data_IF_134292927974
#
_entry.id   IF_134292927974
#
_cell.length_a   1.000
_cell.length_b   1.000
_cell.length_c   1.000
_cell.angle_alpha   90.00
_cell.angle_beta   90.00
_cell.angle_gamma   90.00
#
_symmetry.space_group_name_H-M   'P 1'
#
loop_
_entity.id
_entity.type
_entity.pdbx_description
1 polymer ?
#
# COMPACT_ATOMS: atom_id res chain seq x y z
N UNK A 1 -8.97 4.69 -23.75
CA UNK A 1 -9.30 4.34 -22.96
C UNK A 1 -10.49 4.15 -22.63
N UNK A 2 -11.03 3.47 -21.83
CA UNK A 2 -12.04 3.32 -21.31
C UNK A 2 -12.53 4.11 -20.27
N UNK A 3 -13.38 5.35 -20.19
CA UNK A 3 -13.39 6.47 -19.00
C UNK A 3 -13.52 5.75 -17.75
N UNK A 4 -12.97 5.53 -16.85
CA UNK A 4 -13.02 5.35 -15.54
C UNK A 4 -14.49 5.71 -14.92
N UNK A 5 -15.41 4.85 -14.64
CA UNK A 5 -16.72 5.50 -13.81
C UNK A 5 -16.29 6.19 -12.85
N UNK A 6 -16.62 7.75 -12.62
CA UNK A 6 -16.43 8.25 -11.11
C UNK A 6 -17.28 8.14 -10.12
N UNK A 7 -17.68 8.18 -9.25
CA UNK A 7 -16.23 7.90 -8.43
C UNK A 7 -15.06 6.54 -8.34
N UNK A 8 -14.40 6.34 -8.46
CA UNK A 8 -13.51 4.92 -8.80
C UNK A 8 -12.27 4.72 -7.36
N UNK A 9 -12.57 3.65 -7.46
CA UNK A 9 -12.53 3.02 -5.96
C UNK A 9 -10.82 2.29 -6.20
N UNK A 10 -9.93 3.35 -5.14
CA UNK A 10 -8.63 2.68 -4.61
C UNK A 10 -8.49 1.68 -3.75
N UNK A 11 -8.21 0.39 -3.95
CA UNK A 11 -7.87 -0.78 -3.06
C UNK A 11 -6.71 -0.39 -2.13
N UNK A 12 -7.02 -0.38 -0.86
CA UNK A 12 -5.89 -0.22 0.20
C UNK A 12 -5.67 -1.45 0.88
N UNK A 13 -4.41 -2.06 0.87
CA UNK A 13 -3.75 -3.16 1.38
C UNK A 13 -3.09 -2.69 2.67
N UNK A 14 -3.25 -3.21 3.66
CA UNK A 14 -2.56 -2.35 4.81
C UNK A 14 -2.85 -3.32 6.18
N UNK A 15 -1.93 -3.94 6.54
CA UNK A 15 -2.14 -4.82 7.92
C UNK A 15 -2.60 -4.12 8.84
N UNK A 16 -2.93 -3.04 9.15
CA UNK A 16 -3.35 -2.29 10.23
C UNK A 16 -3.38 -0.64 9.73
N UNK A 17 -4.84 -0.55 9.29
CA UNK A 17 -5.39 1.11 9.05
C UNK A 17 -5.26 1.65 10.36
N UNK A 18 -5.21 1.45 11.91
CA UNK A 18 -5.38 2.07 13.08
C UNK A 18 -3.63 2.54 13.13
N UNK A 19 -2.67 2.31 13.03
CA UNK A 19 -1.35 2.55 13.17
C UNK A 19 -1.08 4.11 12.80
N UNK A 20 -0.76 4.82 13.82
CA UNK A 20 -0.58 6.51 13.76
C UNK A 20 0.09 6.97 12.04
N UNK A 21 1.39 5.90 11.94
CA UNK A 21 2.04 6.91 10.66
C UNK A 21 0.73 5.92 9.10
N UNK A 22 0.10 4.70 9.34
CA UNK A 22 -0.53 4.55 8.10
C UNK A 22 -1.58 5.32 8.06
N UNK A 23 -2.73 5.79 9.32
CA UNK A 23 -4.05 6.67 9.35
C UNK A 23 -3.55 8.11 8.76
N UNK A 24 -2.50 8.45 8.93
CA UNK A 24 -1.85 9.71 8.28
C UNK A 24 -1.62 9.84 6.81
N UNK A 25 -1.16 9.07 6.59
CA UNK A 25 -0.41 8.98 5.32
C UNK A 25 -2.04 8.10 4.28
N UNK A 26 -3.06 7.28 4.49
CA UNK A 26 -4.13 7.19 4.16
C UNK A 26 -5.23 8.15 4.10
N UNK A 27 -5.35 9.25 5.15
CA UNK A 27 -5.75 10.46 5.28
C UNK A 27 -5.13 11.54 4.30
N UNK A 28 -3.86 11.74 4.02
CA UNK A 28 -3.39 12.38 3.18
C UNK A 28 -3.72 12.11 1.54
N UNK A 29 -3.52 10.49 1.61
CA UNK A 29 -3.83 10.18 0.38
C UNK A 29 -5.37 10.45 -0.21
N UNK A 30 -6.35 10.57 0.88
CA UNK A 30 -7.55 10.61 0.42
C UNK A 30 -7.75 11.94 0.07
N UNK A 31 -7.19 12.64 1.14
CA UNK A 31 -7.16 14.65 0.71
C UNK A 31 -6.54 14.63 -0.82
N UNK A 32 -5.38 13.77 -1.66
CA UNK A 32 -5.24 14.32 -2.06
C UNK A 32 -5.69 13.46 -3.34
N UNK A 33 -6.61 13.07 -3.39
CA UNK A 33 -7.01 11.70 -4.87
C UNK A 33 -8.31 12.17 -4.93
N UNK A 34 -9.38 12.62 -3.68
CA UNK A 34 -10.96 13.05 -3.92
C UNK A 34 -11.09 14.05 -5.34
N UNK A 35 -9.93 15.10 -5.52
CA UNK A 35 -9.94 15.71 -6.23
C UNK A 35 -9.95 15.45 -8.08
N UNK A 36 -9.70 14.00 -7.67
CA UNK A 36 -9.83 13.55 -9.52
C UNK A 36 -10.95 12.53 -9.38
N UNK A 37 -11.51 12.58 -8.42
CA UNK A 37 -12.81 11.75 -8.32
C UNK A 37 -12.23 9.74 -8.20
N UNK A 38 -11.36 9.40 -7.38
CA UNK A 38 -10.80 8.46 -6.80
C UNK A 38 -11.29 8.45 -5.02
N UNK A 39 -11.78 7.16 -4.85
CA UNK A 39 -11.84 7.20 -2.90
C UNK A 39 -10.60 5.70 -2.55
N UNK A 40 -10.53 5.73 -1.41
CA UNK A 40 -9.81 4.52 -0.61
C UNK A 40 -11.13 3.40 -0.76
N UNK A 41 -10.55 2.57 -0.94
CA UNK A 41 -11.54 1.21 -0.13
C UNK A 41 -11.20 0.04 0.39
N UNK A 42 -11.25 0.05 1.97
CA UNK A 42 -10.88 -0.95 2.73
C UNK A 42 -11.35 -1.84 2.93
N UNK A 43 -10.79 -3.23 2.76
CA UNK A 43 -11.51 -4.29 3.32
C UNK A 43 -10.31 -5.07 4.12
N UNK A 44 -10.25 -6.56 4.49
CA UNK A 44 -9.59 -7.52 5.09
C UNK A 44 -8.84 -7.93 3.78
N UNK A 45 -8.22 -7.31 2.69
CA UNK A 45 -7.42 -7.81 1.64
C UNK A 45 -6.53 -8.92 1.55
N UNK A 46 -5.91 -9.16 2.92
CA UNK A 46 -4.90 -10.01 3.26
C UNK A 46 -5.69 -11.56 3.34
N UNK A 47 -7.13 -11.56 3.68
CA UNK A 47 -7.98 -12.59 3.70
C UNK A 47 -8.43 -13.06 2.43
N UNK A 48 -7.99 -14.06 1.87
CA UNK A 48 -8.19 -14.81 1.06
C UNK A 48 -9.41 -14.67 0.55
N UNK A 49 -10.26 -15.20 1.35
CA UNK A 49 -11.87 -15.53 1.14
C UNK A 49 -12.15 -13.74 0.49
N UNK A 50 -11.46 -12.83 0.67
CA UNK A 50 -12.49 -11.47 0.52
C UNK A 50 -10.97 -11.27 -1.11
N UNK A 51 -10.47 -11.50 -1.47
CA UNK A 51 -10.22 -11.87 -2.55
C UNK A 51 -10.66 -11.58 -3.42
N UNK A 52 -12.03 -12.05 -4.04
CA UNK A 52 -13.14 -12.17 -4.97
C UNK A 52 -13.88 -10.89 -4.91
N UNK A 53 -14.04 -10.35 -4.15
CA UNK A 53 -14.65 -9.01 -3.78
C UNK A 53 -13.73 -8.11 -4.81
N UNK A 54 -12.72 -7.82 -5.17
CA UNK A 54 -11.68 -7.19 -6.10
C UNK A 54 -12.08 -6.77 -7.17
N UNK A 55 -12.86 -8.00 -7.65
CA UNK A 55 -13.46 -8.39 -9.34
C UNK A 55 -14.32 -7.45 -9.01
N UNK A 56 -15.90 -7.52 -7.93
CA UNK A 56 -16.85 -6.74 -8.15
C UNK A 56 -16.37 -5.05 -7.82
N UNK A 57 -15.26 -4.77 -7.05
CA UNK A 57 -14.61 -3.37 -6.69
C UNK A 57 -14.45 -2.96 -8.29
N UNK A 58 -13.59 -3.80 -9.00
CA UNK A 58 -12.70 -2.97 -10.15
C UNK A 58 -12.18 -1.74 -9.98
N UNK A 59 -11.10 -1.87 -8.61
CA UNK A 59 -10.70 -0.79 -8.51
C UNK A 59 -9.22 -0.11 -9.49
N UNK A 60 -9.70 1.32 -9.95
CA UNK A 60 -8.50 1.53 -10.65
C UNK A 60 -7.22 1.69 -10.37
N UNK A 61 -6.70 0.82 -9.05
CA UNK A 61 -5.34 1.11 -8.35
C UNK A 61 -5.62 0.44 -7.17
N UNK A 62 -4.14 -0.05 -6.54
CA UNK A 62 -4.02 -0.72 -5.60
C UNK A 62 -2.89 0.17 -4.81
N UNK A 63 -2.99 0.45 -3.35
CA UNK A 63 -2.07 1.16 -2.41
C UNK A 63 -1.58 -0.10 -1.48
N UNK A 64 -0.45 -0.25 -1.58
CA UNK A 64 0.01 -1.31 -0.28
C UNK A 64 0.89 -0.90 0.56
N UNK A 65 0.38 -1.14 2.13
CA UNK A 65 0.94 -0.54 3.40
C UNK A 65 1.71 -1.50 3.79
N UNK A 66 2.82 -1.51 3.06
CA UNK A 66 3.61 -3.01 4.40
C UNK A 66 4.08 -3.89 3.02
N UNK A 67 4.25 -4.75 3.05
CA UNK A 67 5.21 -5.74 2.24
C UNK A 67 3.74 -6.54 1.54
N UNK A 68 3.87 -6.76 -0.08
CA UNK A 68 2.87 -7.92 -0.52
C UNK A 68 3.28 -9.32 -1.03
N UNK A 69 2.97 -9.48 0.93
CA UNK A 69 4.09 -11.58 0.78
C UNK A 69 2.81 -12.07 0.60
N UNK A 70 1.85 -12.03 0.71
CA UNK A 70 0.64 -13.12 0.81
C UNK A 70 0.57 -13.60 -1.01
N UNK A 71 0.44 -15.13 -1.09
CA UNK A 71 0.90 -15.15 -2.96
C UNK A 71 -0.46 -14.98 -3.44
N UNK A 72 -1.59 -15.16 -2.70
CA UNK A 72 -3.12 -15.31 -3.40
C UNK A 72 -3.26 -14.18 -3.88
N UNK A 73 -3.29 -12.77 -2.78
CA UNK A 73 -3.42 -11.69 -2.95
C UNK A 73 -2.44 -10.80 -4.13
N UNK A 74 -1.12 -11.19 -4.15
CA UNK A 74 -0.73 -10.63 -5.32
C UNK A 74 -1.06 -11.27 -6.60
N UNK A 75 -1.17 -12.52 -6.36
CA UNK A 75 -1.57 -12.93 -8.01
C UNK A 75 -2.93 -12.38 -8.08
N UNK A 76 -4.11 -12.41 -7.45
CA UNK A 76 -5.17 -11.94 -7.38
C UNK A 76 -5.02 -9.82 -8.68
N UNK A 77 -4.21 -9.22 -7.38
CA UNK A 77 -3.99 -7.81 -8.23
C UNK A 77 -3.36 -7.96 -9.47
N UNK A 78 -2.28 -8.57 -9.71
CA UNK A 78 -1.84 -9.08 -10.89
C UNK A 78 -2.62 -9.89 -12.39
N UNK A 79 -3.54 -10.41 -11.59
CA UNK A 79 -4.66 -10.67 -12.74
C UNK A 79 -5.44 -9.43 -13.04
N UNK A 80 -5.85 -8.30 -12.24
CA UNK A 80 -6.43 -7.07 -12.47
C UNK A 80 -5.72 -5.91 -13.92
N UNK A 81 -4.45 -6.31 -13.82
CA UNK A 81 -3.93 -5.41 -15.18
C UNK A 81 -4.15 -3.35 -14.47
N UNK A 82 -4.32 -3.46 -12.93
CA UNK A 82 -4.98 -2.24 -12.45
C UNK A 82 -2.66 -1.34 -11.99
N UNK A 83 -2.61 -0.52 -11.87
CA UNK A 83 -1.53 0.21 -11.38
C UNK A 83 -1.45 -0.71 -9.61
N UNK A 84 0.15 -0.60 -9.26
CA UNK A 84 0.15 -0.62 -7.92
C UNK A 84 1.39 -0.10 -7.21
N UNK A 85 0.97 0.52 -6.21
CA UNK A 85 1.94 1.20 -5.53
C UNK A 85 2.22 0.52 -3.80
N UNK A 86 3.25 0.08 -4.09
CA UNK A 86 4.09 -0.66 -2.54
C UNK A 86 4.17 0.36 -1.67
N UNK A 87 4.65 0.48 -0.42
CA UNK A 87 4.74 1.49 0.09
C UNK A 87 5.14 0.86 1.71
N UNK A 88 6.17 1.62 2.44
CA UNK A 88 6.59 1.46 3.27
C UNK A 88 7.84 0.64 3.41
N UNK A 89 7.99 -0.63 3.00
CA UNK A 89 8.76 -1.43 2.82
C UNK A 89 9.42 -1.62 0.92
N UNK A 90 10.65 -1.36 0.67
CA UNK A 90 11.19 -1.70 -0.35
C UNK A 90 11.67 -2.81 -0.46
N UNK A 91 10.81 -3.93 -1.69
CA UNK A 91 10.39 -5.07 -2.05
C UNK A 91 11.88 -5.47 -3.49
N UNK A 92 12.63 -6.38 -3.24
CA UNK A 92 13.30 -6.15 -4.68
C UNK A 92 12.14 -7.00 -5.51
N UNK A 93 10.84 -7.24 -4.94
CA UNK A 93 10.04 -8.23 -5.56
C UNK A 93 8.48 -7.50 -5.69
N UNK A 94 9.00 -6.05 -6.02
CA UNK A 94 7.75 -5.10 -6.20
C UNK A 94 7.15 -5.39 -7.34
N UNK A 95 5.83 -5.61 -7.53
CA UNK A 95 4.59 -5.88 -8.59
C UNK A 95 4.96 -4.59 -9.92
N UNK A 96 4.98 -3.37 -9.26
CA UNK A 96 4.47 -2.77 -10.13
C UNK A 96 5.80 -1.19 -9.57
N UNK A 97 4.88 -0.69 -9.13
CA UNK A 97 5.68 0.65 -8.68
C UNK A 97 6.11 0.80 -6.80
N UNK A 98 7.28 1.43 -6.31
CA UNK A 98 7.27 1.69 -4.88
C UNK A 98 7.59 2.71 -4.54
N UNK A 99 7.57 3.35 -2.87
CA UNK A 99 7.70 4.79 -2.61
C UNK A 99 7.69 3.97 -1.02
N UNK A 100 9.02 3.72 -1.08
CA UNK A 100 9.53 3.48 0.35
C UNK A 100 10.63 3.84 0.85
N UNK A 101 10.94 4.26 2.15
CA UNK A 101 12.24 4.38 2.81
C UNK A 101 13.25 3.46 2.64
N UNK A 102 14.16 3.29 2.64
CA UNK A 102 15.30 2.97 2.98
C UNK A 102 15.48 2.45 4.64
N UNK A 103 14.62 1.38 5.30
CA UNK A 103 14.81 1.23 6.77
C UNK A 103 16.00 1.02 6.89
N UNK A 104 16.63 -0.53 6.29
CA UNK A 104 17.88 -0.66 6.42
C UNK A 104 19.05 0.38 7.18
N UNK A 105 19.22 1.47 5.53
CA UNK A 105 19.93 2.55 6.08
C UNK A 105 19.38 3.33 7.19
N UNK A 106 17.96 3.29 7.54
CA UNK A 106 17.44 3.95 8.82
C UNK A 106 18.09 3.31 10.38
N UNK A 107 17.75 2.30 10.22
CA UNK A 107 18.31 1.06 11.13
C UNK A 107 19.91 1.53 11.58
N UNK A 108 20.62 1.16 10.30
CA UNK A 108 22.04 1.56 10.59
C UNK A 108 22.33 3.04 11.05
N UNK A 109 21.75 4.27 10.66
CA UNK A 109 21.93 5.79 11.12
C UNK A 109 21.33 5.94 12.64
N UNK A 110 20.43 4.81 12.76
CA UNK A 110 19.69 4.88 14.45
C UNK A 110 21.42 4.38 15.32
N UNK A 111 21.27 2.89 14.89
CA UNK A 111 22.56 2.06 15.73
C UNK A 111 23.94 2.88 15.77
N UNK A 112 24.48 3.88 15.12
CA UNK A 112 25.51 4.72 14.75
C UNK A 112 25.30 5.89 15.59
N UNK A 113 24.02 6.84 15.87
CA UNK A 113 24.02 7.40 16.93
C UNK A 113 23.85 7.28 18.17
N UNK A 114 23.28 5.74 18.21
CA UNK A 114 23.85 5.21 19.62
C UNK A 114 24.91 5.07 20.01
N UNK A 115 25.60 4.54 19.45
CA UNK A 115 26.92 4.12 19.64
C UNK A 115 27.61 5.25 20.10
N UNK A 116 27.37 5.83 19.02
CA UNK A 116 28.56 7.50 19.60
C UNK A 116 28.14 8.32 20.95
N UNK A 117 26.50 8.10 21.25
CA UNK A 117 26.35 8.31 22.60
C UNK A 117 26.58 7.64 23.60
N UNK A 118 27.12 6.26 23.44
CA UNK A 118 27.44 5.36 24.65
C UNK A 118 26.05 4.69 25.19
N UNK A 119 25.07 4.37 24.84
CA UNK A 119 24.07 3.59 24.64
C UNK A 119 24.63 2.67 23.70
N UNK A 120 24.77 1.32 24.71
CA UNK A 120 25.39 -0.07 23.93
C UNK A 120 23.32 -0.48 23.53
#
# INVERSE_FOLDING_TARGET
MPSLSSPAPIAVIAARLDAGPTARALQACSERLAPAGYYLATAPWQEQAVLPLLDGLRPAAALVVGPLEAPALRAALSALEIPVVETWIASPQTLDSAVAIDNAEAGRTAARHLAERRHP
#
